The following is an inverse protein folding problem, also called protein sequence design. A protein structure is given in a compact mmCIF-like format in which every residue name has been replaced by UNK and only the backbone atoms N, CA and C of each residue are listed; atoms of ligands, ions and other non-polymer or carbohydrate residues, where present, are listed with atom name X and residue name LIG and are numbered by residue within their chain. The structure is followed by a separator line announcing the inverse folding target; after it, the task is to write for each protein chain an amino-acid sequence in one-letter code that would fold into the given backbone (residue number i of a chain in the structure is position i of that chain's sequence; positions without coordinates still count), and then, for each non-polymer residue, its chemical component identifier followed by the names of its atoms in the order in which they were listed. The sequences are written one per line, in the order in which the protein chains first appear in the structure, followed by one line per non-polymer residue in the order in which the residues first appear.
data_IF_909074731345
#
_entry.id   IF_909074731345
#
_cell.length_a   1.000
_cell.length_b   1.000
_cell.length_c   1.000
_cell.angle_alpha   90.00
_cell.angle_beta   90.00
_cell.angle_gamma   90.00
#
_symmetry.space_group_name_H-M   'P 1'
#
loop_
_entity.id
_entity.type
_entity.pdbx_description
1 polymer ?
#
# COMPACT_ATOMS: atom_id res chain seq x y z
N UNK A 1 21.40 -2.25 10.27
CA UNK A 1 20.11 -1.91 10.73
C UNK A 1 19.02 -2.45 10.02
N UNK A 2 17.88 -3.21 11.04
CA UNK A 2 16.53 -3.42 10.04
C UNK A 2 15.91 -2.51 10.02
N UNK A 3 15.60 -1.79 8.86
CA UNK A 3 14.89 -0.77 8.29
C UNK A 3 12.95 -1.21 8.35
N UNK A 4 12.73 0.15 9.48
CA UNK A 4 10.90 0.02 9.71
C UNK A 4 10.30 -0.14 7.87
N UNK A 5 9.92 -1.22 7.75
CA UNK A 5 9.35 -1.66 6.69
C UNK A 5 7.89 -1.92 6.89
N UNK A 6 6.54 -1.57 6.03
CA UNK A 6 5.56 -1.59 6.44
C UNK A 6 4.83 -3.67 6.36
N UNK A 7 4.66 -4.07 7.29
CA UNK A 7 3.99 -5.62 7.67
C UNK A 7 2.92 -5.62 6.17
N UNK A 8 2.52 -5.04 5.70
CA UNK A 8 0.96 -5.40 4.73
C UNK A 8 1.65 -5.56 3.67
N UNK A 9 1.46 -6.98 3.11
CA UNK A 9 1.57 -7.49 2.11
C UNK A 9 1.53 -6.36 0.55
N UNK A 10 2.27 -6.45 0.08
CA UNK A 10 2.62 -5.79 -1.42
C UNK A 10 3.58 -4.55 -1.34
N UNK A 11 3.11 -3.83 -0.14
CA UNK A 11 3.70 -2.75 0.87
C UNK A 11 5.23 -2.53 0.43
N UNK A 12 5.93 -1.53 -1.07
CA UNK A 12 6.96 -1.51 -0.77
C UNK A 12 7.84 -0.59 0.33
N UNK A 13 6.99 0.42 0.77
CA UNK A 13 7.23 1.49 1.27
C UNK A 13 7.83 1.52 2.64
N UNK A 14 8.98 2.08 2.50
CA UNK A 14 10.04 1.45 4.10
C UNK A 14 10.15 2.95 4.68
N UNK A 15 10.42 3.22 6.20
CA UNK A 15 10.03 4.19 7.14
C UNK A 15 8.82 4.44 7.36
N UNK A 16 8.30 3.04 8.33
CA UNK A 16 6.88 2.95 9.12
C UNK A 16 7.45 3.74 10.73
N UNK A 17 6.16 4.24 10.73
CA UNK A 17 6.40 5.31 12.44
C UNK A 17 5.46 4.89 13.00
N UNK A 18 4.60 4.47 12.86
CA UNK A 18 2.94 4.01 13.23
C UNK A 18 3.31 2.18 13.64
N UNK A 19 3.26 1.80 14.93
CA UNK A 19 3.03 0.63 15.42
C UNK A 19 1.74 0.10 16.00
N UNK A 20 1.33 -0.54 15.74
CA UNK A 20 -0.13 -1.11 15.92
C UNK A 20 -0.11 -2.11 16.92
N UNK A 21 -0.84 -2.25 17.94
CA UNK A 21 -0.30 -3.58 18.92
C UNK A 21 0.83 -3.80 19.06
N UNK A 22 1.65 -3.40 19.38
CA UNK A 22 3.12 -3.32 19.75
C UNK A 22 3.70 -4.47 18.86
N UNK A 23 3.12 -5.17 17.60
CA UNK A 23 3.65 -6.42 16.91
C UNK A 23 3.63 -5.32 15.28
N UNK A 24 2.61 -5.10 15.03
CA UNK A 24 2.80 -4.54 13.66
C UNK A 24 2.59 -3.30 12.96
N UNK A 25 4.15 -2.80 12.73
CA UNK A 25 4.43 -2.03 11.87
C UNK A 25 3.38 -1.52 10.14
N UNK A 26 3.15 -0.43 10.83
CA UNK A 26 2.21 0.22 9.30
C UNK A 26 3.25 1.40 8.64
N UNK A 27 2.97 1.80 7.28
CA UNK A 27 3.36 3.00 7.18
C UNK A 27 1.80 4.05 6.74
N UNK A 28 2.47 5.66 6.77
CA UNK A 28 1.22 6.80 7.07
C UNK A 28 0.35 6.65 5.40
N UNK A 29 1.26 6.08 4.82
CA UNK A 29 0.10 5.67 3.28
C UNK A 29 -1.04 4.43 3.42
N UNK A 30 -0.46 3.16 3.84
CA UNK A 30 -1.47 2.44 4.47
C UNK A 30 -2.10 2.81 5.62
N UNK A 31 -1.97 3.15 6.86
CA UNK A 31 -2.74 4.16 7.80
C UNK A 31 -4.00 4.89 7.08
N UNK A 32 -3.29 6.22 6.05
CA UNK A 32 -4.79 6.97 5.53
C UNK A 32 -5.39 5.69 4.69
N UNK A 33 -5.09 4.71 3.96
CA UNK A 33 -5.66 4.57 2.95
C UNK A 33 -6.97 3.28 4.22
N UNK A 34 -6.23 2.87 5.53
CA UNK A 34 -7.27 2.02 5.99
C UNK A 34 -8.21 2.59 6.90
N UNK A 35 -7.76 4.49 6.98
CA UNK A 35 -9.16 5.44 7.65
C UNK A 35 -10.01 5.42 6.48
N UNK A 36 -9.51 5.96 5.70
CA UNK A 36 -10.57 6.37 4.30
C UNK A 36 -11.39 4.67 3.80
N UNK A 37 -10.98 3.47 4.45
CA UNK A 37 -11.65 2.81 3.99
C UNK A 37 -12.90 2.28 5.50
N UNK A 38 -12.57 2.86 6.59
CA UNK A 38 -13.59 3.03 7.50
C UNK A 38 -14.32 3.88 7.60
N UNK A 39 -13.86 5.36 7.01
CA UNK A 39 -14.82 6.68 6.82
C UNK A 39 -15.04 6.83 8.31
N UNK A 40 -15.99 8.06 8.44
CA UNK A 40 -16.21 8.35 9.97
C UNK A 40 -17.25 7.56 10.90
N UNK A 41 -16.86 6.27 10.65
CA UNK A 41 -17.83 5.33 11.75
C UNK A 41 -17.25 5.26 12.89
N UNK A 42 -18.03 5.16 14.16
CA UNK A 42 -17.40 4.79 14.98
C UNK A 42 -17.66 3.36 15.22
N UNK A 43 -16.59 2.44 15.49
CA UNK A 43 -16.53 0.87 15.52
C UNK A 43 -16.37 1.14 17.27
N UNK A 44 -16.72 -0.46 17.59
CA UNK A 44 -15.93 -0.83 18.69
C UNK A 44 -14.20 -1.48 18.93
N UNK A 45 -13.54 -0.95 19.56
CA UNK A 45 -11.65 -1.35 19.19
C UNK A 45 -12.05 -2.85 18.54
N UNK A 46 -12.61 -3.88 18.99
CA UNK A 46 -12.58 -4.87 18.59
C UNK A 46 -12.83 -5.34 17.53
N UNK A 47 -13.88 -4.76 16.79
CA UNK A 47 -14.22 -4.37 15.55
C UNK A 47 -13.38 -3.60 14.32
N UNK A 48 -12.48 -2.56 14.75
CA UNK A 48 -11.94 -1.91 14.19
C UNK A 48 -10.44 -2.79 13.80
N UNK A 49 -9.58 -3.81 15.02
CA UNK A 49 -8.88 -4.49 14.99
C UNK A 49 -9.36 -5.41 13.68
N UNK A 50 -10.12 -6.27 14.12
CA UNK A 50 -10.66 -7.50 12.70
C UNK A 50 -10.48 -6.90 11.34
N UNK A 51 -10.89 -5.40 11.38
CA UNK A 51 -10.99 -5.07 10.38
C UNK A 51 -9.64 -4.57 9.44
N UNK A 52 -8.60 -4.08 10.67
CA UNK A 52 -7.36 -3.54 10.16
C UNK A 52 -6.46 -5.18 10.01
N UNK A 53 -6.74 -6.01 10.76
CA UNK A 53 -6.15 -7.77 10.36
C UNK A 53 -5.99 -7.63 8.71
N UNK A 54 -8.05 -7.68 8.56
CA UNK A 54 -8.13 -8.22 7.31
C UNK A 54 -7.56 -7.47 5.98
N UNK A 55 -7.44 -6.05 6.53
CA UNK A 55 -6.46 -5.18 5.35
C UNK A 55 -5.48 -5.42 5.37
N UNK A 56 -4.25 -5.68 5.97
CA UNK A 56 -3.25 -6.04 6.21
C UNK A 56 -2.94 -7.04 5.35
N UNK A 57 -3.81 -8.03 5.30
CA UNK A 57 -4.00 -9.30 4.31
C UNK A 57 -3.72 -9.00 2.79
N UNK A 58 -4.68 -8.03 2.67
CA UNK A 58 -4.98 -7.26 1.18
C UNK A 58 -4.01 -6.93 0.57
N UNK A 59 -3.62 -7.48 -0.79
CA UNK A 59 -1.99 -7.16 -1.34
C UNK A 59 -2.17 -5.65 -1.62
N UNK A 60 -1.28 -4.73 -1.32
CA UNK A 60 -1.72 -3.35 -1.82
C UNK A 60 -1.54 -3.22 -3.21
N UNK A 61 -2.54 -3.14 -4.41
CA UNK A 61 -2.45 -2.90 -5.49
C UNK A 61 -1.04 -2.09 -5.86
N UNK A 62 0.00 -1.88 -6.39
CA UNK A 62 0.34 -0.78 -7.04
C UNK A 62 -0.65 -0.38 -7.91
N UNK A 63 -0.48 1.05 -7.96
CA UNK A 63 -1.04 1.74 -8.86
C UNK A 63 -0.19 1.83 -10.30
N UNK A 64 -0.51 0.49 -11.14
CA UNK A 64 0.43 0.35 -12.14
C UNK A 64 -0.26 1.15 -12.92
N UNK A 65 0.22 2.60 -13.63
CA UNK A 65 -0.10 3.27 -14.95
C UNK A 65 0.54 1.93 -15.74
N UNK A 66 -1.21 1.61 -15.95
CA UNK A 66 -0.61 0.78 -17.20
C UNK A 66 -0.51 1.22 -18.56
N UNK A 67 0.56 1.28 -18.96
CA UNK A 67 0.80 1.71 -20.94
C UNK A 67 0.18 0.46 -21.24
N UNK A 68 -0.47 0.82 -22.24
CA UNK A 68 -1.22 0.39 -23.31
C UNK A 68 0.15 -0.66 -23.95
N UNK A 69 -0.34 -1.94 -24.90
CA UNK A 69 1.17 -2.24 -25.49
C UNK A 69 1.42 -1.42 -26.90
N UNK A 70 0.53 -0.81 -27.00
CA UNK A 70 1.32 0.61 -28.06
C UNK A 70 1.97 1.48 -27.68
N UNK A 71 1.91 1.84 -26.75
CA UNK A 71 2.21 3.05 -26.04
C UNK A 71 3.71 2.76 -25.59
N UNK A 72 3.68 1.23 -25.13
CA UNK A 72 5.38 0.44 -24.87
C UNK A 72 5.89 0.26 -25.87
N UNK A 73 5.51 -0.46 -27.18
CA UNK A 73 6.11 -0.55 -28.19
C UNK A 73 6.26 1.12 -29.06
N UNK A 74 5.64 2.45 -29.21
CA UNK A 74 6.04 3.69 -29.41
C UNK A 74 7.05 4.07 -28.90
N UNK A 75 7.84 3.75 -27.88
CA UNK A 75 8.80 4.07 -26.56
C UNK A 75 10.35 3.43 -27.42
N UNK A 76 10.23 2.39 -28.30
CA UNK A 76 11.07 1.76 -28.83
C UNK A 76 11.33 2.30 -30.47
N UNK A 77 10.13 2.03 -30.95
CA UNK A 77 10.45 2.92 -32.58
C UNK A 77 10.78 4.04 -32.16
N UNK A 78 11.06 4.90 -31.46
CA UNK A 78 11.43 6.39 -31.57
C UNK A 78 12.98 6.25 -31.13
N UNK A 79 13.55 5.14 -30.43
CA UNK A 79 14.66 5.07 -29.72
C UNK A 79 15.70 4.18 -31.31
N UNK A 80 15.01 4.18 -32.56
CA UNK A 80 15.93 3.63 -33.98
C UNK A 80 15.84 4.89 -35.15
N UNK A 81 15.00 5.88 -34.84
CA UNK A 81 15.65 7.31 -35.29
C UNK A 81 16.87 8.13 -35.47
N UNK A 82 18.23 7.46 -35.22
CA UNK A 82 18.81 7.79 -35.33
C UNK A 82 20.56 7.33 -36.04
#
# INVERSE_FOLDING_TARGET
MSVLSCDRKGCSNVMCDILVDGTTYICNECAREFIAKCGDRRFEERKIKKRFENFMLIPKLEESFGITAEEFLNQYERSHEI
#
